data_IF_622914409692
#
_entry.id   IF_622914409692
#
_cell.length_a   1.000
_cell.length_b   1.000
_cell.length_c   1.000
_cell.angle_alpha   90.00
_cell.angle_beta   90.00
_cell.angle_gamma   90.00
#
_symmetry.space_group_name_H-M   'P 1'
#
loop_
_entity.id
_entity.type
_entity.pdbx_description
1 polymer ?
#
# COMPACT_ATOMS: atom_id res chain seq x y z
N UNK A 1 43.85 12.73 -32.45
CA UNK A 1 42.59 13.18 -31.99
C UNK A 1 42.14 11.85 -31.51
N UNK A 2 41.96 11.95 -30.22
CA UNK A 2 41.19 10.07 -30.06
C UNK A 2 40.15 10.43 -30.34
N UNK A 3 39.04 9.87 -30.79
CA UNK A 3 37.74 9.74 -31.23
C UNK A 3 36.98 9.25 -30.16
N UNK A 4 37.58 9.14 -28.47
CA UNK A 4 36.54 9.04 -27.06
C UNK A 4 35.69 10.31 -26.98
N UNK A 5 34.19 9.92 -27.49
CA UNK A 5 33.07 11.04 -26.94
C UNK A 5 33.22 10.78 -25.52
N UNK A 6 33.20 11.68 -24.56
CA UNK A 6 33.06 11.47 -23.18
C UNK A 6 31.96 10.44 -22.97
N UNK A 7 31.52 9.31 -22.31
CA UNK A 7 31.24 8.35 -21.82
C UNK A 7 29.81 9.02 -20.74
N UNK A 8 29.70 10.39 -20.83
CA UNK A 8 28.90 11.20 -19.53
C UNK A 8 27.38 11.51 -20.48
N UNK A 9 26.72 11.05 -21.53
CA UNK A 9 25.28 10.64 -22.06
C UNK A 9 24.85 11.01 -20.88
N UNK A 10 24.28 11.72 -20.28
CA UNK A 10 23.49 12.31 -18.97
C UNK A 10 22.19 11.49 -19.44
N UNK A 11 22.25 10.39 -18.60
CA UNK A 11 21.26 9.95 -18.38
C UNK A 11 19.58 10.36 -18.07
N UNK A 12 19.17 10.64 -19.07
CA UNK A 12 17.50 11.49 -18.79
C UNK A 12 16.72 11.02 -17.47
N UNK A 13 17.21 10.23 -16.88
CA UNK A 13 16.93 9.42 -15.60
C UNK A 13 17.44 10.20 -14.41
N UNK A 14 16.95 11.11 -13.69
CA UNK A 14 17.64 11.87 -12.60
C UNK A 14 17.98 10.98 -11.73
N UNK A 15 17.11 10.41 -11.07
CA UNK A 15 16.67 9.58 -10.22
C UNK A 15 17.84 8.02 -9.85
N UNK A 16 18.50 7.84 -11.08
CA UNK A 16 19.74 6.43 -10.82
C UNK A 16 20.12 6.68 -12.00
N UNK A 17 21.72 6.43 -11.20
CA UNK A 17 22.96 6.73 -11.77
C UNK A 17 23.41 5.20 -12.85
N UNK A 18 23.77 5.26 -13.58
CA UNK A 18 24.62 4.39 -14.64
C UNK A 18 25.76 3.69 -13.89
N UNK A 19 25.99 2.36 -13.92
CA UNK A 19 27.16 1.59 -13.66
C UNK A 19 26.82 1.04 -11.94
N UNK A 20 25.48 0.94 -11.45
CA UNK A 20 25.35 0.10 -10.54
C UNK A 20 25.15 -1.56 -10.84
N UNK A 21 26.05 -1.60 -9.79
CA UNK A 21 26.59 -3.65 -9.90
C UNK A 21 25.47 -4.06 -8.30
N UNK A 22 25.41 -4.98 -7.99
CA UNK A 22 24.89 -5.86 -7.55
C UNK A 22 25.54 -7.39 -7.78
N UNK A 23 26.22 -8.03 -6.81
CA UNK A 23 26.14 -9.36 -6.61
C UNK A 23 24.80 -9.94 -7.07
N UNK A 24 24.18 -10.23 -6.64
CA UNK A 24 22.29 -10.76 -6.55
C UNK A 24 21.37 -9.43 -7.11
N UNK A 25 21.01 -9.80 -7.99
CA UNK A 25 19.87 -9.03 -8.21
C UNK A 25 18.55 -9.40 -7.84
N UNK A 26 17.86 -8.03 -7.05
CA UNK A 26 16.60 -8.31 -5.80
C UNK A 26 15.54 -7.18 -5.75
N UNK A 27 14.76 -7.77 -6.24
CA UNK A 27 13.64 -6.36 -5.75
C UNK A 27 12.81 -6.56 -5.05
N UNK A 28 12.19 -5.80 -4.15
CA UNK A 28 11.51 -6.36 -3.15
C UNK A 28 10.51 -5.31 -3.17
N UNK A 29 9.20 -5.38 -3.47
CA UNK A 29 7.87 -4.54 -2.93
C UNK A 29 6.75 -4.85 -1.86
N UNK A 30 6.79 -4.49 -0.90
CA UNK A 30 5.71 -4.02 0.01
C UNK A 30 4.86 -3.38 -0.11
N UNK A 31 3.66 -3.50 -0.05
CA UNK A 31 1.95 -3.51 -0.44
C UNK A 31 1.58 -3.36 1.09
N UNK A 32 1.40 -1.42 1.81
CA UNK A 32 0.66 -1.12 2.82
C UNK A 32 0.08 -0.55 3.14
N UNK A 33 -0.84 -0.76 3.63
CA UNK A 33 -2.45 -0.89 3.94
C UNK A 33 -3.33 -0.90 5.25
N UNK A 34 -3.75 0.38 5.77
CA UNK A 34 -4.39 0.78 6.51
C UNK A 34 -5.87 0.99 6.06
N UNK A 35 -6.57 0.59 7.29
CA UNK A 35 -7.99 0.56 7.39
C UNK A 35 -8.54 1.16 8.27
N UNK A 36 -9.26 2.06 7.53
CA UNK A 36 -10.11 3.21 8.65
C UNK A 36 -11.91 2.65 8.18
N UNK A 37 -12.24 1.90 9.46
CA UNK A 37 -13.66 1.17 9.29
C UNK A 37 -14.44 2.17 10.52
N UNK A 38 -16.13 1.65 10.28
CA UNK A 38 -16.70 2.26 11.35
C UNK A 38 -17.87 0.97 11.36
N UNK A 39 -18.43 0.06 12.43
CA UNK A 39 -18.46 -0.91 12.61
C UNK A 39 -20.06 -0.68 13.44
N UNK A 40 -21.16 -0.90 13.30
CA UNK A 40 -22.30 -0.59 14.01
C UNK A 40 -22.50 -1.57 15.30
N UNK A 41 -23.75 -1.49 15.48
CA UNK A 41 -23.80 -2.08 16.99
C UNK A 41 -24.18 -3.70 16.78
N UNK A 42 -24.27 -3.86 15.34
CA UNK A 42 -25.19 -4.92 14.64
C UNK A 42 -23.78 -6.07 14.34
N UNK A 43 -22.51 -5.32 14.21
CA UNK A 43 -21.14 -5.77 13.54
C UNK A 43 -21.08 -6.02 12.49
N UNK A 44 -22.08 -4.66 11.56
CA UNK A 44 -22.38 -4.28 9.99
C UNK A 44 -21.42 -3.36 10.12
N UNK A 45 -20.69 -3.73 8.75
CA UNK A 45 -19.88 -2.21 8.31
C UNK A 45 -20.32 -0.91 8.10
N UNK A 46 -20.38 -0.23 8.39
CA UNK A 46 -21.56 1.36 7.60
C UNK A 46 -20.25 1.87 6.98
N UNK A 47 -18.85 2.28 7.21
CA UNK A 47 -18.15 2.83 6.05
C UNK A 47 -16.72 1.61 6.56
N UNK A 48 -16.14 1.60 5.65
CA UNK A 48 -14.69 1.36 5.21
C UNK A 48 -13.94 1.71 4.26
N UNK A 49 -12.65 2.33 4.10
CA UNK A 49 -11.82 2.88 3.36
C UNK A 49 -10.35 2.05 3.58
N UNK A 50 -9.38 2.82 2.54
CA UNK A 50 -8.51 1.89 2.36
C UNK A 50 -7.38 3.12 1.91
N UNK A 51 -6.10 3.17 2.67
CA UNK A 51 -5.08 3.94 2.38
C UNK A 51 -3.91 3.16 1.85
N UNK A 52 -3.48 2.46 0.96
CA UNK A 52 -2.16 2.19 0.90
C UNK A 52 -1.10 3.20 -0.23
N UNK A 53 0.18 2.08 -0.14
CA UNK A 53 1.20 2.78 -0.40
C UNK A 53 2.36 1.52 -0.44
N UNK A 54 3.01 1.74 -1.53
CA UNK A 54 4.22 0.72 -2.15
C UNK A 54 5.52 0.94 -2.11
N UNK A 55 6.47 0.66 -0.86
CA UNK A 55 7.77 0.70 -0.74
C UNK A 55 8.57 -0.21 -1.73
N UNK A 56 9.46 0.36 -2.28
CA UNK A 56 9.97 -1.05 -2.62
C UNK A 56 11.57 -0.76 -2.18
N UNK A 57 12.42 -2.22 -2.20
CA UNK A 57 13.94 -2.42 -1.98
C UNK A 57 14.38 -3.14 -3.19
N UNK A 58 14.95 -2.00 -4.12
CA UNK A 58 15.73 -2.12 -5.30
C UNK A 58 16.93 -2.33 -5.67
N UNK A 59 17.67 -3.73 -5.47
CA UNK A 59 19.10 -4.02 -5.76
C UNK A 59 19.20 -4.78 -6.75
N UNK A 60 19.23 -3.79 -8.22
CA UNK A 60 18.69 -4.14 -9.12
C UNK A 60 20.52 -3.49 -10.26
N UNK A 61 21.43 -4.47 -10.89
CA UNK A 61 22.56 -4.05 -11.88
C UNK A 61 21.74 -3.34 -12.85
N UNK A 62 22.95 -1.97 -13.20
CA UNK A 62 22.89 -0.99 -14.76
C UNK A 62 21.23 -0.36 -14.76
N UNK A 63 20.46 0.03 -15.72
CA UNK A 63 19.25 0.79 -15.46
C UNK A 63 17.99 -0.45 -16.78
N UNK A 64 17.60 -1.01 -15.24
CA UNK A 64 16.58 -1.73 -15.58
C UNK A 64 15.21 -1.26 -15.43
N UNK A 65 14.45 -1.68 -16.80
CA UNK A 65 12.98 -0.76 -17.09
C UNK A 65 12.44 -2.06 -16.35
N UNK A 66 11.42 -1.96 -15.60
CA UNK A 66 10.27 -2.97 -14.67
C UNK A 66 9.32 -2.03 -15.25
N UNK A 67 8.15 -3.36 -15.34
CA UNK A 67 6.60 -3.18 -15.26
C UNK A 67 6.38 -4.14 -14.67
N UNK A 68 4.94 -3.46 -13.69
CA UNK A 68 3.99 -3.93 -12.37
C UNK A 68 2.80 -4.17 -12.97
N UNK A 69 1.65 -4.71 -12.43
CA UNK A 69 0.17 -4.70 -13.16
C UNK A 69 -0.24 -5.48 -11.89
N UNK A 70 -1.76 -4.65 -11.43
CA UNK A 70 -2.27 -5.04 -10.52
C UNK A 70 -3.42 -5.79 -11.59
N UNK A 71 -4.22 -6.90 -10.36
CA UNK A 71 -5.25 -7.76 -11.36
C UNK A 71 -6.42 -6.54 -10.95
N UNK A 72 -6.53 -6.05 -10.32
CA UNK A 72 -7.90 -4.87 -10.28
C UNK A 72 -7.84 -3.36 -10.25
N UNK A 73 -6.51 -3.14 -10.84
CA UNK A 73 -6.13 -1.48 -10.96
C UNK A 73 -7.26 -0.17 -10.66
N UNK A 74 -8.48 -0.87 -11.34
CA UNK A 74 -9.88 -0.03 -11.07
C UNK A 74 -10.30 0.49 -9.74
N UNK A 75 -9.73 -0.06 -8.48
CA UNK A 75 -9.66 -0.01 -7.36
C UNK A 75 -9.13 1.03 -6.57
N UNK A 76 -8.11 1.20 -7.63
CA UNK A 76 -7.05 2.43 -6.81
C UNK A 76 -7.68 3.53 -7.30
N UNK A 77 -7.66 4.83 -6.58
CA UNK A 77 -8.28 5.87 -6.43
C UNK A 77 -7.39 6.87 -6.08
N UNK A 78 -7.20 8.25 -6.29
CA UNK A 78 -6.70 9.36 -5.57
C UNK A 78 -5.02 8.98 -5.45
N UNK A 79 -4.30 8.59 -6.35
CA UNK A 79 -3.11 7.57 -6.93
C UNK A 79 -2.36 8.67 -6.76
N UNK A 80 -0.97 8.46 -6.63
CA UNK A 80 -0.16 9.49 -6.42
C UNK A 80 1.47 8.50 -6.82
N UNK A 81 2.03 9.26 -7.22
CA UNK A 81 3.51 8.02 -7.76
C UNK A 81 4.70 8.93 -7.38
N UNK A 82 5.62 8.21 -7.38
CA UNK A 82 7.27 8.70 -7.88
C UNK A 82 7.35 9.07 -9.10
N UNK A 83 8.43 9.64 -8.87
CA UNK A 83 8.41 10.18 -10.48
C UNK A 83 9.30 9.34 -11.35
N UNK A 84 9.71 8.62 -10.83
CA UNK A 84 10.19 7.48 -11.45
C UNK A 84 9.12 6.25 -12.58
N UNK A 85 7.85 6.73 -12.47
CA UNK A 85 7.06 6.21 -13.27
C UNK A 85 6.00 7.19 -13.80
N UNK A 86 6.14 6.14 -15.04
CA UNK A 86 5.16 7.01 -16.91
C UNK A 86 3.65 6.94 -16.66
N UNK A 87 3.45 8.16 -15.96
CA UNK A 87 1.86 8.59 -15.59
C UNK A 87 1.19 8.44 -16.68
N UNK A 88 2.02 8.69 -18.52
CA UNK A 88 1.04 8.45 -19.26
C UNK A 88 0.68 7.05 -19.68
N UNK A 89 2.02 5.97 -19.55
CA UNK A 89 0.81 4.44 -19.75
C UNK A 89 0.60 3.89 -18.62
N UNK A 90 0.33 4.70 -17.31
CA UNK A 90 -0.98 4.22 -16.44
C UNK A 90 -2.12 4.55 -16.80
N UNK A 91 -2.33 6.21 -17.23
CA UNK A 91 -3.29 6.29 -17.75
C UNK A 91 -4.43 5.85 -18.70
N UNK A 92 -2.97 5.37 -20.03
CA UNK A 92 -3.58 4.56 -21.09
C UNK A 92 -4.02 3.27 -20.41
N UNK A 93 -2.76 2.63 -20.14
CA UNK A 93 -2.98 0.76 -20.00
C UNK A 93 -3.34 0.72 -18.44
N UNK A 94 -3.45 1.31 -17.66
CA UNK A 94 -3.22 0.95 -15.79
C UNK A 94 -2.43 0.07 -15.82
N UNK A 95 -1.09 0.19 -16.35
CA UNK A 95 0.42 -0.34 -16.23
C UNK A 95 1.13 0.50 -15.59
N UNK A 96 2.13 -0.14 -14.35
CA UNK A 96 3.00 0.90 -14.31
C UNK A 96 4.33 0.74 -14.74
N UNK A 97 4.89 1.45 -15.41
CA UNK A 97 6.23 0.89 -16.11
C UNK A 97 7.05 2.31 -15.43
N UNK A 98 8.45 1.71 -15.03
CA UNK A 98 9.50 2.90 -14.72
C UNK A 98 11.18 2.30 -14.84
N UNK A 99 11.90 3.05 -14.34
CA UNK A 99 13.37 3.05 -14.00
C UNK A 99 13.67 3.29 -12.80
N UNK A 100 13.56 2.17 -12.03
CA UNK A 100 13.78 2.60 -10.10
C UNK A 100 15.01 3.41 -10.12
N UNK A 101 14.50 4.31 -9.06
CA UNK A 101 15.87 4.17 -7.86
C UNK A 101 16.70 3.32 -7.40
N UNK A 102 17.76 3.63 -6.83
CA UNK A 102 18.51 2.04 -6.21
C UNK A 102 18.38 2.33 -4.93
N UNK A 103 17.95 1.24 -4.07
CA UNK A 103 18.03 0.96 -2.29
C UNK A 103 16.06 1.17 -2.17
N UNK A 104 16.02 1.94 -1.08
CA UNK A 104 15.18 1.74 -1.00
C UNK A 104 14.23 3.58 -1.20
N UNK A 105 13.02 3.07 -1.99
CA UNK A 105 12.05 4.60 -2.37
C UNK A 105 10.39 3.98 -2.22
N UNK A 106 9.02 5.12 -1.75
CA UNK A 106 7.81 5.21 -1.98
C UNK A 106 7.58 4.99 -3.27
N UNK A 107 6.91 3.91 -3.78
CA UNK A 107 6.73 4.17 -5.48
C UNK A 107 5.79 4.61 -5.49
N UNK A 108 4.74 4.56 -5.25
CA UNK A 108 3.01 4.96 -5.16
C UNK A 108 2.65 5.12 -3.56
N UNK A 109 1.32 6.11 -3.69
CA UNK A 109 0.38 5.71 -2.85
C UNK A 109 -1.15 5.80 -3.64
N UNK A 110 -2.38 5.08 -2.78
CA UNK A 110 -3.51 5.03 -3.66
C UNK A 110 -4.45 5.31 -2.22
N UNK A 111 -5.72 5.32 -2.55
CA UNK A 111 -6.72 5.48 -2.06
C UNK A 111 -7.56 4.11 -2.22
N UNK A 112 -8.54 3.36 -1.35
CA UNK A 112 -9.75 2.42 -2.23
C UNK A 112 -10.78 2.95 -0.89
N UNK A 113 -11.77 3.70 -1.89
CA UNK A 113 -13.07 4.44 -1.65
C UNK A 113 -14.05 3.38 -1.17
N UNK A 114 -15.20 3.91 -0.05
CA UNK A 114 -16.04 3.15 0.23
C UNK A 114 -17.32 2.74 -0.51
N UNK A 115 -17.21 2.95 -1.36
CA UNK A 115 -17.68 2.65 -2.99
C UNK A 115 -17.45 0.97 -3.22
N UNK A 116 -16.50 0.85 -3.30
CA UNK A 116 -16.09 -0.92 -2.32
C UNK A 116 -16.18 -1.86 -1.49
N UNK A 117 -16.78 -2.74 -1.40
CA UNK A 117 -16.71 -3.54 -0.51
C UNK A 117 -15.18 -4.15 0.26
N UNK A 118 -15.23 -3.13 0.95
CA UNK A 118 -13.50 -3.78 1.94
C UNK A 118 -14.00 -5.05 3.01
N UNK A 119 -13.28 -5.79 3.09
CA UNK A 119 -13.29 -7.23 3.58
C UNK A 119 -12.46 -6.79 5.25
N UNK A 120 -13.49 -6.40 6.16
CA UNK A 120 -12.94 -6.13 7.51
C UNK A 120 -12.29 -7.98 7.98
N UNK A 121 -10.94 -7.69 7.99
CA UNK A 121 -10.55 -9.02 8.85
C UNK A 121 -10.86 -9.43 10.02
N UNK A 122 -11.39 -8.91 11.00
CA UNK A 122 -11.69 -8.45 12.24
C UNK A 122 -13.60 -8.54 12.30
N UNK A 123 -13.91 -9.07 13.74
CA UNK A 123 -15.37 -9.32 14.35
C UNK A 123 -14.91 -8.19 15.42
N UNK A 124 -15.96 -8.06 15.80
CA UNK A 124 -16.46 -7.26 17.10
C UNK A 124 -17.32 -7.69 17.87
N UNK A 125 -17.41 -8.68 18.71
CA UNK A 125 -18.98 -8.81 19.22
C UNK A 125 -18.41 -8.08 20.83
N UNK A 126 -19.51 -6.99 20.88
CA UNK A 126 -19.97 -6.46 22.15
C UNK A 126 -21.31 -6.58 23.02
N UNK A 127 -21.05 -6.86 24.56
CA UNK A 127 -22.01 -6.53 25.34
C UNK A 127 -22.21 -5.64 26.06
N UNK A 128 -22.78 -4.59 26.15
CA UNK A 128 -23.08 -3.57 27.01
C UNK A 128 -23.76 -3.10 27.80
N UNK A 129 -24.45 -3.17 28.72
CA UNK A 129 -25.65 -2.81 30.04
C UNK A 129 -24.95 -2.34 31.19
N UNK A 130 -25.96 -1.07 30.88
CA UNK A 130 -26.39 -0.04 32.13
C UNK A 130 -26.93 0.39 32.75
N UNK A 131 -27.44 0.06 34.10
CA UNK A 131 -28.54 0.32 34.77
C UNK A 131 -27.98 1.72 35.97
N UNK A 132 -28.80 2.55 35.54
CA UNK A 132 -29.31 3.64 36.74
C UNK A 132 -28.89 3.21 37.98
N UNK A 133 -28.11 3.37 39.28
CA UNK A 133 -28.21 3.07 40.27
C UNK A 133 -27.65 1.47 40.74
N UNK A 134 -27.38 0.93 39.74
CA UNK A 134 -27.22 -0.25 40.03
C UNK A 134 -25.70 -1.18 38.77
N UNK A 135 -25.06 -0.32 38.43
CA UNK A 135 -23.94 -0.44 38.02
C UNK A 135 -24.30 -0.96 36.56
N UNK A 136 -22.45 -1.13 35.85
CA UNK A 136 -22.93 -1.76 34.47
C UNK A 136 -22.11 -3.12 34.05
N UNK A 137 -21.83 -3.35 32.95
CA UNK A 137 -21.76 -4.37 32.48
C UNK A 137 -21.18 -4.01 31.11
N UNK A 138 -19.67 -4.45 30.81
CA UNK A 138 -18.79 -4.09 29.33
C UNK A 138 -17.99 -5.47 29.42
N UNK A 139 -18.43 -5.97 27.86
CA UNK A 139 -17.85 -6.90 27.79
C UNK A 139 -17.71 -6.91 26.10
N UNK A 140 -16.02 -7.00 25.50
CA UNK A 140 -15.67 -7.04 24.09
C UNK A 140 -14.88 -8.08 24.01
N UNK A 141 -15.64 -8.77 22.90
CA UNK A 141 -14.61 -9.91 22.73
C UNK A 141 -14.21 -9.76 20.78
N UNK A 142 -13.04 -9.65 20.57
CA UNK A 142 -12.27 -9.50 19.38
C UNK A 142 -11.92 -10.71 18.48
N UNK A 143 -12.11 -11.02 17.63
CA UNK A 143 -11.46 -12.10 16.80
C UNK A 143 -11.36 -12.04 15.13
N UNK A 144 -10.37 -12.75 14.73
CA UNK A 144 -10.65 -12.63 13.27
C UNK A 144 -11.91 -12.99 12.09
N UNK A 145 -12.05 -12.41 11.24
CA UNK A 145 -12.66 -12.93 10.59
C UNK A 145 -12.40 -13.23 8.91
N UNK A 146 -12.40 -14.31 8.37
CA UNK A 146 -11.66 -15.15 7.21
C UNK A 146 -10.02 -13.93 6.92
N UNK A 147 -9.18 -14.58 7.16
CA UNK A 147 -7.99 -13.26 6.73
C UNK A 147 -7.31 -13.64 5.83
N UNK A 148 -7.84 -14.84 4.70
CA UNK A 148 -7.25 -15.38 3.65
C UNK A 148 -5.58 -15.59 3.73
N UNK A 149 -5.58 -16.00 4.74
CA UNK A 149 -4.14 -16.10 5.15
C UNK A 149 -3.21 -14.73 6.10
N UNK A 150 -3.32 -13.92 5.41
CA UNK A 150 -3.05 -12.56 5.55
C UNK A 150 -2.16 -12.50 7.49
N UNK A 151 -1.21 -11.78 7.55
CA UNK A 151 -0.93 -11.41 8.77
C UNK A 151 -1.65 -10.38 9.39
N UNK A 152 -2.65 -10.31 10.37
CA UNK A 152 -3.22 -8.79 10.94
C UNK A 152 -2.47 -8.87 12.22
N UNK A 153 -2.16 -7.18 12.16
CA UNK A 153 -1.98 -6.96 13.41
C UNK A 153 -2.58 -5.50 13.64
N UNK A 154 -3.66 -5.93 14.66
CA UNK A 154 -4.75 -5.48 15.29
C UNK A 154 -4.65 -4.34 16.38
N UNK A 155 -4.33 -3.11 16.53
CA UNK A 155 -4.44 -2.30 17.89
C UNK A 155 -5.78 -2.14 18.05
N UNK A 156 -6.11 -2.03 19.05
CA UNK A 156 -8.07 -1.51 19.61
C UNK A 156 -7.57 -0.35 20.54
N UNK A 157 -8.33 0.43 19.76
CA UNK A 157 -8.73 2.20 20.87
C UNK A 157 -9.85 1.92 21.23
N UNK A 158 -9.96 1.84 22.69
CA UNK A 158 -11.48 2.06 22.81
C UNK A 158 -11.98 3.44 23.92
N UNK A 159 -12.47 4.44 23.11
CA UNK A 159 -12.54 5.41 24.03
C UNK A 159 -14.18 5.38 24.22
N UNK A 160 -14.64 5.36 25.59
CA UNK A 160 -15.82 5.78 26.16
C UNK A 160 -15.62 7.52 27.00
N UNK A 161 -16.67 8.05 26.08
CA UNK A 161 -17.40 9.44 25.99
C UNK A 161 -18.08 9.77 26.86
#
# INVERSE_FOLDING_TARGET
VSATLPTGQLSNIPWRRTGVKYTNNEAYFDVIEEIDAIIDKSGSTVIAEIQGYIDCLIKLSGMPDLTLSFVNPRLLDDVSFHPCVRFKRWESEKILSFVPPDGHFRMMSYHIGSNNTVAIPIYLRHNIYYKEGSGGRFDVTVGPKQTSGKTVSCKICLSLS
#
